data_IF_030147530928
#
_entry.id   IF_030147530928
#
_cell.length_a   1.000
_cell.length_b   1.000
_cell.length_c   1.000
_cell.angle_alpha   90.00
_cell.angle_beta   90.00
_cell.angle_gamma   90.00
#
_symmetry.space_group_name_H-M   'P 1'
#
loop_
_entity.id
_entity.type
_entity.pdbx_description
1 polymer ?
#
# COMPACT_ATOMS: atom_id res chain seq x y z
N UNK A 1 1.77 -12.12 10.52
CA UNK A 1 2.44 -10.93 9.77
C UNK A 1 3.92 -11.10 10.70
N UNK A 2 4.84 -10.65 9.81
CA UNK A 2 6.14 -9.85 9.53
C UNK A 2 6.45 -9.42 11.14
N UNK A 3 8.12 -9.93 11.86
CA UNK A 3 8.64 -9.56 12.36
C UNK A 3 8.68 -7.76 12.21
N UNK A 4 8.73 -7.74 10.88
CA UNK A 4 9.57 -6.49 10.81
C UNK A 4 8.20 -5.31 10.79
N UNK A 5 7.57 -5.49 10.95
CA UNK A 5 6.13 -4.61 11.18
C UNK A 5 5.48 -4.46 12.67
N UNK A 6 6.22 -5.75 13.58
CA UNK A 6 5.82 -5.41 14.70
C UNK A 6 7.01 -5.54 15.64
N UNK A 7 7.78 -6.13 15.72
CA UNK A 7 8.98 -6.30 16.69
C UNK A 7 9.99 -5.14 16.21
N UNK A 8 10.10 -5.07 15.27
CA UNK A 8 11.19 -4.18 13.87
C UNK A 8 10.10 -2.78 14.00
N UNK A 9 9.33 -2.47 14.07
CA UNK A 9 8.09 -1.63 13.85
C UNK A 9 8.97 0.02 13.89
N UNK A 10 9.57 0.02 14.94
CA UNK A 10 10.34 1.59 15.17
C UNK A 10 11.78 1.47 13.54
N UNK A 11 12.25 0.64 13.61
CA UNK A 11 13.26 0.57 12.73
C UNK A 11 12.90 0.53 11.45
N UNK A 12 11.72 -0.13 11.08
CA UNK A 12 11.22 -0.40 9.66
C UNK A 12 10.39 1.66 9.51
N UNK A 13 10.28 2.36 10.42
CA UNK A 13 9.31 3.25 10.53
C UNK A 13 10.48 4.42 9.72
N UNK A 14 11.69 4.50 10.76
CA UNK A 14 13.25 4.97 10.40
C UNK A 14 13.56 4.81 8.90
N UNK A 15 13.49 2.84 7.87
CA UNK A 15 14.31 3.21 6.91
C UNK A 15 12.97 3.62 5.67
N UNK A 16 11.73 3.27 5.95
CA UNK A 16 10.77 3.79 4.76
C UNK A 16 10.74 5.32 4.69
N UNK A 17 11.16 6.20 5.54
CA UNK A 17 11.39 7.30 5.30
C UNK A 17 12.00 7.82 4.19
N UNK A 18 13.29 7.00 4.00
CA UNK A 18 14.26 7.54 3.39
C UNK A 18 14.45 6.47 2.27
N UNK A 19 14.55 5.33 2.61
CA UNK A 19 14.89 4.26 1.43
C UNK A 19 14.12 4.53 0.20
N UNK A 20 15.16 3.89 -1.00
CA UNK A 20 14.30 4.34 -2.42
C UNK A 20 13.53 4.05 -2.74
N UNK A 21 13.06 2.63 -2.66
CA UNK A 21 11.67 1.96 -2.82
C UNK A 21 10.83 2.80 -2.19
N UNK A 22 10.68 2.50 -1.16
CA UNK A 22 9.28 3.55 -0.21
C UNK A 22 9.38 5.11 -0.66
N UNK A 23 10.53 5.86 -0.80
CA UNK A 23 10.50 7.34 -0.56
C UNK A 23 10.63 7.88 -1.84
N UNK A 24 11.68 7.31 -2.92
CA UNK A 24 11.62 7.91 -3.71
C UNK A 24 11.17 7.02 -5.32
N UNK A 25 10.02 6.28 -5.00
CA UNK A 25 9.57 5.50 -6.08
C UNK A 25 8.10 5.03 -5.72
N UNK A 26 8.31 4.54 -4.70
CA UNK A 26 6.77 4.32 -4.29
C UNK A 26 6.01 5.41 -3.38
N UNK A 27 6.18 5.75 -3.16
CA UNK A 27 5.25 7.21 -2.58
C UNK A 27 4.96 8.53 -3.47
N UNK A 28 6.08 8.88 -3.96
CA UNK A 28 5.62 9.87 -5.35
C UNK A 28 5.21 9.41 -6.57
N UNK A 29 5.31 8.38 -6.75
CA UNK A 29 4.20 7.42 -7.73
C UNK A 29 2.74 7.10 -7.35
N UNK A 30 2.60 7.24 -6.26
CA UNK A 30 1.01 6.75 -5.72
C UNK A 30 0.46 8.36 -5.11
N UNK A 31 1.00 9.25 -4.80
CA UNK A 31 0.51 10.91 -4.69
C UNK A 31 0.38 11.43 -5.67
N UNK A 32 1.00 11.08 -6.88
CA UNK A 32 0.82 11.62 -8.35
C UNK A 32 -0.43 11.16 -8.66
N UNK A 33 -1.30 9.85 -8.19
CA UNK A 33 -2.37 8.96 -8.66
C UNK A 33 -3.31 10.34 -7.77
N UNK A 34 -3.05 10.64 -6.88
CA UNK A 34 -4.64 11.65 -5.91
C UNK A 34 -4.50 12.43 -6.66
N UNK A 35 -6.31 12.87 -6.47
CA UNK A 35 -7.01 14.29 -6.51
C UNK A 35 -6.69 14.72 -5.44
N UNK A 36 -7.22 16.39 -5.54
CA UNK A 36 -6.65 17.13 -4.58
C UNK A 36 -7.73 16.39 -2.68
N UNK A 37 -7.32 16.51 -1.82
CA UNK A 37 -7.92 15.94 -0.83
C UNK A 37 -8.67 16.79 0.27
N UNK A 38 -8.80 18.14 -0.22
CA UNK A 38 -8.66 19.55 1.12
C UNK A 38 -9.87 18.94 0.91
N UNK A 39 -10.03 18.78 2.71
CA UNK A 39 -11.76 18.34 3.20
C UNK A 39 -12.40 17.20 2.69
N UNK A 40 -11.78 16.54 1.96
CA UNK A 40 -12.32 15.33 1.66
C UNK A 40 -11.96 14.52 3.10
N UNK A 41 -12.85 13.43 3.26
CA UNK A 41 -12.85 12.07 4.14
C UNK A 41 -11.70 10.92 3.33
N UNK A 42 -10.67 10.58 4.31
CA UNK A 42 -9.64 9.53 3.41
C UNK A 42 -9.56 7.91 4.76
N UNK A 43 -9.06 7.03 3.71
CA UNK A 43 -9.05 6.13 4.70
C UNK A 43 -7.60 5.65 4.51
N UNK A 44 -6.53 5.36 5.08
CA UNK A 44 -5.02 4.53 4.41
C UNK A 44 -5.35 3.86 5.22
N UNK A 45 -5.59 2.19 4.29
CA UNK A 45 -5.54 1.34 4.43
C UNK A 45 -3.94 0.36 4.46
N UNK A 46 -3.42 -0.06 5.85
CA UNK A 46 -2.37 -0.66 5.89
C UNK A 46 -1.62 0.49 6.10
N UNK A 47 -1.71 1.45 7.09
CA UNK A 47 -1.08 2.93 6.97
C UNK A 47 0.51 2.63 7.66
N UNK A 48 0.67 1.76 8.11
CA UNK A 48 1.83 1.64 9.18
C UNK A 48 2.34 2.46 10.04
N UNK A 49 3.55 3.59 10.34
CA UNK A 49 3.85 3.87 10.99
C UNK A 49 3.28 5.26 10.66
N UNK A 50 2.13 5.60 10.12
CA UNK A 50 1.72 7.39 9.54
C UNK A 50 2.49 7.84 8.76
N UNK A 51 3.31 7.45 7.74
CA UNK A 51 4.13 8.41 6.98
C UNK A 51 3.16 9.15 6.21
N UNK A 52 2.16 8.30 5.29
CA UNK A 52 1.19 8.98 4.45
C UNK A 52 -0.07 10.07 5.00
N UNK A 53 -0.17 9.46 6.60
CA UNK A 53 -1.01 10.37 7.21
C UNK A 53 0.00 11.50 7.29
N UNK A 54 0.85 12.10 7.58
CA UNK A 54 1.81 13.17 7.90
C UNK A 54 1.57 13.69 6.59
N UNK A 55 1.65 13.29 5.33
CA UNK A 55 1.29 14.35 4.35
C UNK A 55 -0.33 14.53 4.02
N UNK A 56 -1.47 13.46 4.33
CA UNK A 56 -2.76 14.02 4.31
C UNK A 56 -3.22 15.11 5.07
N UNK A 57 -2.63 15.36 6.16
CA UNK A 57 -2.49 16.09 7.22
C UNK A 57 -2.09 17.30 6.69
N UNK A 58 -1.01 17.62 5.86
CA UNK A 58 -0.61 18.58 5.25
C UNK A 58 -1.37 18.82 3.97
N UNK A 59 -2.63 18.04 3.70
CA UNK A 59 -3.53 18.32 2.55
C UNK A 59 -4.67 18.64 2.88
N UNK A 60 -4.79 19.26 4.10
CA UNK A 60 -6.24 19.81 4.94
C UNK A 60 -7.15 18.69 4.64
N UNK A 61 -7.00 17.63 4.76
CA UNK A 61 -8.02 16.50 5.10
C UNK A 61 -9.49 16.86 5.77
N UNK A 62 -10.91 16.41 5.95
CA UNK A 62 -11.49 16.99 6.84
C UNK A 62 -11.88 15.81 7.51
N UNK A 63 -11.18 14.52 7.34
CA UNK A 63 -11.00 13.03 8.27
C UNK A 63 -10.41 12.34 7.92
N UNK A 64 -9.75 12.03 8.89
CA UNK A 64 -8.58 11.01 8.09
C UNK A 64 -8.38 9.52 9.03
N UNK A 65 -8.66 8.53 8.94
CA UNK A 65 -8.90 7.43 9.52
C UNK A 65 -7.34 6.10 9.04
N UNK A 66 -6.82 6.10 9.98
CA UNK A 66 -5.68 5.41 9.94
C UNK A 66 -5.49 4.18 10.41
N UNK A 67 -5.35 2.15 9.37
CA UNK A 67 -5.97 1.41 10.01
C UNK A 67 -4.51 0.22 9.41
N UNK A 68 -4.19 -0.38 10.63
CA UNK A 68 -2.87 -1.20 10.19
C UNK A 68 -3.03 -2.48 11.22
N UNK A 69 -3.07 -3.79 10.64
CA UNK A 69 -2.85 -4.91 11.35
C UNK A 69 -2.23 -4.60 12.29
N UNK A 70 -0.95 -4.42 13.07
CA UNK A 70 0.27 -4.11 13.68
C UNK A 70 -0.08 -2.83 14.74
N UNK A 71 -0.32 -3.24 15.84
CA UNK A 71 -0.54 -2.90 17.29
C UNK A 71 0.51 -1.69 17.36
N UNK A 72 1.64 -2.11 17.04
CA UNK A 72 3.08 -1.12 17.07
C UNK A 72 2.85 -0.16 15.62
N UNK A 73 2.29 -0.40 15.12
CA UNK A 73 2.19 0.95 13.91
C UNK A 73 1.10 1.45 14.64
N UNK A 74 0.34 1.66 14.98
CA UNK A 74 -0.92 1.94 15.07
C UNK A 74 -0.40 2.75 16.74
N UNK A 75 0.42 2.75 17.33
CA UNK A 75 0.91 3.33 18.42
C UNK A 75 1.79 4.09 17.91
N UNK A 76 2.58 3.52 17.17
CA UNK A 76 3.14 4.81 16.36
C UNK A 76 2.70 5.92 15.53
N UNK A 77 1.62 5.40 14.71
CA UNK A 77 0.71 6.37 14.09
C UNK A 77 0.19 7.70 15.58
N UNK A 78 -0.38 7.05 16.37
CA UNK A 78 -0.85 7.77 17.50
C UNK A 78 -0.02 8.73 18.26
N UNK A 79 1.41 8.54 18.37
CA UNK A 79 2.20 9.24 19.11
C UNK A 79 3.01 10.18 18.48
N UNK A 80 2.83 10.13 16.90
CA UNK A 80 2.91 11.27 15.82
C UNK A 80 1.68 12.04 15.39
N UNK A 81 0.76 11.60 15.10
CA UNK A 81 -0.59 12.83 15.03
C UNK A 81 -1.97 12.56 16.19
N UNK A 82 -2.21 12.10 17.26
CA UNK A 82 -2.48 11.79 18.30
C UNK A 82 -3.98 11.80 18.00
N UNK A 83 -4.83 13.52 18.64
CA UNK A 83 -5.97 13.59 18.12
C UNK A 83 -6.48 13.75 16.32
N UNK A 84 -5.36 14.01 15.89
CA UNK A 84 -5.63 14.58 14.06
C UNK A 84 -5.92 13.71 12.82
N UNK A 85 -5.75 12.13 13.92
CA UNK A 85 -6.09 11.31 13.02
C UNK A 85 -7.21 10.15 13.71
N UNK A 86 -8.06 8.94 13.44
CA UNK A 86 -8.69 8.20 13.52
C UNK A 86 -7.84 7.16 13.37
N UNK A 87 -7.22 6.30 14.61
CA UNK A 87 -6.55 5.53 14.40
C UNK A 87 -6.53 3.75 15.20
N UNK A 88 -6.59 3.12 14.92
CA UNK A 88 -7.06 1.71 15.38
C UNK A 88 -6.74 0.50 14.92
N UNK A 89 -6.22 -0.47 15.30
CA UNK A 89 -5.78 -2.10 14.90
C UNK A 89 -6.84 -2.67 13.96
N UNK A 90 -6.98 -3.05 12.75
CA UNK A 90 -7.76 -3.83 12.04
C UNK A 90 -7.02 -4.22 11.36
N UNK A 91 -7.09 -5.67 11.14
CA UNK A 91 -6.93 -6.99 9.89
C UNK A 91 -7.87 -6.83 9.12
N UNK A 92 -7.35 -6.40 7.49
CA UNK A 92 -7.57 -6.26 6.25
C UNK A 92 -8.36 -7.84 5.99
N UNK A 93 -7.89 -8.70 6.36
CA UNK A 93 -8.11 -10.06 5.53
C UNK A 93 -9.96 -10.18 6.58
N UNK A 94 -9.99 -9.48 7.06
CA UNK A 94 -11.53 -9.33 8.48
C UNK A 94 -12.57 -8.45 7.53
N UNK A 95 -12.08 -8.01 6.20
CA UNK A 95 -12.98 -6.58 5.94
C UNK A 95 -12.48 -5.57 6.64
N UNK A 96 -13.46 -4.47 6.64
CA UNK A 96 -13.88 -3.10 7.04
C UNK A 96 -15.32 -3.26 7.90
N UNK A 97 -15.19 -4.04 8.97
CA UNK A 97 -16.41 -3.89 9.78
C UNK A 97 -16.91 -2.81 10.36
N UNK A 98 -16.11 -2.13 10.77
CA UNK A 98 -15.86 -0.52 11.56
C UNK A 98 -16.38 0.20 10.98
N UNK A 99 -16.39 0.18 9.42
CA UNK A 99 -16.20 1.74 8.70
C UNK A 99 -18.07 1.61 7.89
N UNK A 100 -18.77 2.47 7.79
CA UNK A 100 -19.47 2.48 7.25
C UNK A 100 -19.80 2.27 5.79
N UNK A 101 -20.81 2.39 5.44
CA UNK A 101 -21.09 2.39 3.86
C UNK A 101 -20.66 4.22 3.36
N UNK A 102 -20.03 4.08 2.37
CA UNK A 102 -20.48 5.21 1.83
C UNK A 102 -19.67 7.16 2.36
N UNK A 103 -19.03 6.20 3.56
CA UNK A 103 -17.93 7.06 4.30
C UNK A 103 -16.65 7.83 3.17
N UNK A 104 -16.06 7.22 2.62
CA UNK A 104 -14.84 7.87 2.26
C UNK A 104 -15.41 8.59 0.51
N UNK A 105 -13.91 9.29 0.68
CA UNK A 105 -13.73 9.98 -0.88
C UNK A 105 -12.43 9.86 -1.32
N UNK A 106 -11.93 9.17 -1.06
CA UNK A 106 -10.84 8.81 -1.30
C UNK A 106 -9.85 7.56 -0.11
N UNK A 107 -9.68 6.26 -0.75
CA UNK A 107 -9.08 5.10 0.09
C UNK A 107 -7.46 5.17 -0.55
N UNK A 108 -6.43 4.97 0.31
CA UNK A 108 -5.07 4.76 -0.16
C UNK A 108 -4.61 3.43 0.51
N UNK A 109 -3.92 2.55 -0.28
CA UNK A 109 -4.13 1.50 0.31
C UNK A 109 -1.98 0.68 -0.42
N UNK A 110 -1.17 1.52 0.08
CA UNK A 110 0.33 1.56 -0.37
C UNK A 110 1.02 0.56 -0.17
N UNK A 111 1.55 -0.31 -1.04
CA UNK A 111 2.25 -1.80 -0.15
C UNK A 111 1.70 -2.81 0.76
N UNK A 112 0.28 -3.33 0.37
CA UNK A 112 -0.40 -4.34 1.52
C UNK A 112 -0.94 -5.26 0.74
N UNK A 113 -1.11 -5.45 -0.67
CA UNK A 113 -2.57 -6.14 -0.86
C UNK A 113 -1.30 -7.16 -1.21
N UNK A 114 -0.53 -7.19 -1.53
CA UNK A 114 0.33 -8.52 -1.42
C UNK A 114 0.54 -9.50 -0.69
N UNK A 115 0.15 -8.86 0.91
CA UNK A 115 -0.15 -9.70 2.14
C UNK A 115 -1.53 -10.29 2.32
N UNK A 116 -2.15 -10.05 1.37
CA UNK A 116 -3.39 -11.00 1.36
C UNK A 116 -3.51 -11.62 0.43
N UNK A 117 -3.92 -12.59 0.96
CA UNK A 117 -4.82 -13.96 -0.07
C UNK A 117 -5.69 -13.49 -0.61
N UNK A 118 -7.09 -13.48 -0.09
CA UNK A 118 -8.33 -12.74 -0.62
C UNK A 118 -8.46 -11.31 -1.06
N UNK A 119 -7.97 -10.55 -1.92
CA UNK A 119 -8.14 -9.90 -2.65
C UNK A 119 -10.21 -9.40 -3.45
N UNK A 120 -10.84 -9.81 -3.58
CA UNK A 120 -11.74 -10.23 -3.90
C UNK A 120 -12.98 -9.39 -2.78
N UNK A 121 -12.36 -10.11 -1.42
CA UNK A 121 -13.48 -9.82 -0.27
C UNK A 121 -13.13 -8.14 0.41
N UNK A 122 -11.92 -7.78 0.31
CA UNK A 122 -11.42 -6.42 0.79
C UNK A 122 -11.69 -5.80 -0.49
N UNK A 123 -11.96 -5.95 -1.82
CA UNK A 123 -12.14 -4.60 -2.99
C UNK A 123 -13.43 -4.59 -2.87
N UNK A 124 -14.81 -5.76 -2.17
CA UNK A 124 -16.30 -5.34 -1.89
C UNK A 124 -16.18 -4.50 -0.94
N UNK A 125 -15.19 -5.08 -0.03
CA UNK A 125 -15.37 -3.58 1.48
C UNK A 125 -14.93 -2.68 0.96
N UNK A 126 -13.82 -2.30 0.76
CA UNK A 126 -13.52 -0.93 -0.18
C UNK A 126 -14.34 -0.34 -1.15
N UNK A 127 -15.29 -0.94 -1.80
CA UNK A 127 -16.31 -0.43 -2.46
C UNK A 127 -17.44 0.24 -1.88
N UNK A 128 -17.48 -0.82 -1.09
CA UNK A 128 -19.13 -0.36 0.15
C UNK A 128 -18.67 0.84 0.64
N UNK A 129 -17.61 1.16 1.66
CA UNK A 129 -17.12 2.22 2.49
C UNK A 129 -16.74 3.23 1.60
N UNK A 130 -16.43 3.45 0.70
CA UNK A 130 -15.78 4.43 -0.77
C UNK A 130 -17.67 5.01 -1.22
N UNK A 131 -17.66 6.49 -1.39
CA UNK A 131 -18.64 7.50 -1.67
C UNK A 131 -18.70 7.10 -3.16
N UNK A 132 -20.21 7.25 -3.87
CA UNK A 132 -20.54 7.34 -5.47
C UNK A 132 -19.27 8.76 -6.05
N UNK A 133 -18.61 8.18 -6.95
CA UNK A 133 -17.41 9.18 -7.56
C UNK A 133 -16.15 9.26 -6.18
N UNK A 134 -16.37 8.65 -5.41
CA UNK A 134 -14.80 8.15 -5.07
C UNK A 134 -13.73 7.66 -5.46
N UNK A 135 -12.53 7.21 -4.92
CA UNK A 135 -11.69 6.51 -5.79
C UNK A 135 -10.54 5.84 -4.55
N UNK A 136 -10.12 4.69 -4.92
CA UNK A 136 -9.23 4.08 -4.28
C UNK A 136 -7.75 3.98 -5.24
N UNK A 137 -6.29 4.36 -4.72
CA UNK A 137 -5.33 4.60 -4.84
C UNK A 137 -4.43 3.33 -3.99
N UNK A 138 -3.86 2.48 -4.65
CA UNK A 138 -3.19 1.36 -3.89
C UNK A 138 -1.93 1.11 -4.62
N UNK A 139 -0.53 0.98 -4.50
CA UNK A 139 0.66 0.51 -4.64
C UNK A 139 0.75 -1.17 -4.29
N UNK A 140 1.54 -1.78 -4.96
CA UNK A 140 1.62 -3.50 -4.79
C UNK A 140 3.02 -4.02 -5.55
N UNK A 141 3.23 -5.07 -5.14
CA UNK A 141 4.69 -6.05 -5.87
C UNK A 141 3.92 -6.06 -7.55
N UNK A 142 4.97 -5.75 -8.14
CA UNK A 142 4.54 -5.90 -9.76
C UNK A 142 4.20 -7.34 -10.18
N UNK A 143 3.51 -7.83 -10.74
CA UNK A 143 3.49 -9.55 -11.15
C UNK A 143 4.49 -9.86 -11.88
N UNK A 144 5.24 -8.97 -13.03
CA UNK A 144 6.10 -9.09 -13.73
C UNK A 144 7.41 -9.58 -12.42
N UNK A 145 7.67 -8.58 -11.40
CA UNK A 145 8.88 -8.62 -11.06
C UNK A 145 8.92 -9.91 -9.91
N UNK A 146 7.68 -10.19 -9.34
CA UNK A 146 7.36 -11.09 -7.93
C UNK A 146 7.18 -12.52 -9.22
N UNK A 147 7.34 -12.42 -10.39
CA UNK A 147 6.91 -13.82 -11.23
C UNK A 147 8.41 -14.65 -11.52
N UNK A 148 9.69 -13.56 -10.96
CA UNK A 148 11.06 -14.04 -10.37
C UNK A 148 11.32 -15.29 -9.58
N UNK A 149 10.37 -15.05 -8.58
CA UNK A 149 10.36 -16.08 -7.18
C UNK A 149 9.26 -16.93 -7.61
N UNK A 150 8.88 -16.94 -8.84
CA UNK A 150 7.81 -18.13 -9.21
C UNK A 150 8.47 -19.73 -9.13
N UNK A 151 7.69 -20.57 -8.00
CA UNK A 151 8.24 -21.44 -7.76
C UNK A 151 7.43 -22.59 -8.96
N UNK A 152 5.99 -22.43 -9.32
CA UNK A 152 5.94 -23.66 -10.13
C UNK A 152 6.61 -22.90 -11.66
N UNK A 153 6.41 -21.72 -12.20
CA UNK A 153 6.56 -21.64 -13.38
C UNK A 153 5.07 -20.79 -14.51
N UNK A 154 4.66 -20.88 -13.43
CA UNK A 154 2.92 -20.52 -13.90
C UNK A 154 2.33 -19.55 -13.45
N UNK A 155 2.27 -18.06 -14.72
CA UNK A 155 2.18 -16.91 -14.20
C UNK A 155 1.03 -16.41 -13.55
N UNK A 156 -0.17 -17.65 -14.04
CA UNK A 156 -1.36 -17.67 -13.63
C UNK A 156 -1.95 -18.21 -12.44
N UNK A 157 -1.19 -18.79 -11.38
CA UNK A 157 -0.84 -19.30 -10.75
C UNK A 157 -0.45 -18.35 -9.70
N UNK A 158 -1.42 -18.54 -8.61
CA UNK A 158 -1.18 -17.59 -7.16
C UNK A 158 -0.43 -18.46 -6.41
N UNK A 159 0.88 -17.75 -5.82
CA UNK A 159 1.58 -18.60 -4.88
C UNK A 159 1.94 -17.93 -3.87
N UNK A 160 1.99 -18.36 -2.46
CA UNK A 160 2.48 -17.59 -1.37
C UNK A 160 3.98 -17.77 -1.31
N UNK A 161 4.60 -16.65 -1.80
CA UNK A 161 6.54 -16.66 -1.70
C UNK A 161 7.09 -16.27 0.03
N UNK A 162 8.11 -17.03 0.31
CA UNK A 162 8.77 -17.21 1.61
C UNK A 162 10.17 -15.97 1.27
N UNK A 163 10.47 -14.94 1.82
CA UNK A 163 11.91 -14.42 1.50
C UNK A 163 11.99 -14.10 2.90
N UNK A 164 13.58 -13.35 3.02
CA UNK A 164 14.09 -12.91 4.06
C UNK A 164 14.66 -11.71 3.69
N UNK A 165 14.07 -10.45 4.14
CA UNK A 165 14.72 -9.24 3.63
C UNK A 165 15.51 -8.60 4.86
N UNK A 166 16.61 -7.49 4.50
CA UNK A 166 17.67 -7.40 5.40
C UNK A 166 17.07 -5.87 5.69
N UNK A 167 15.79 -5.21 5.63
CA UNK A 167 15.38 -4.55 5.45
C UNK A 167 15.56 -2.72 6.76
N UNK A 168 15.77 -4.03 7.62
CA UNK A 168 15.82 -3.51 9.09
C UNK A 168 17.03 -3.66 9.97
N UNK A 169 17.63 -3.91 9.09
CA UNK A 169 19.61 -4.42 9.33
C UNK A 169 19.72 -5.68 9.83
N UNK A 170 18.57 -6.50 9.96
CA UNK A 170 18.74 -8.06 10.15
C UNK A 170 17.93 -8.53 9.52
N UNK A 171 17.91 -9.74 8.85
CA UNK A 171 17.33 -10.64 8.17
C UNK A 171 15.52 -11.01 8.84
N UNK A 172 14.58 -10.98 7.88
CA UNK A 172 13.49 -11.00 8.90
C UNK A 172 12.76 -11.75 7.79
N UNK A 173 12.00 -12.58 7.96
CA UNK A 173 11.12 -13.48 7.19
C UNK A 173 9.78 -12.57 6.60
N UNK A 174 9.79 -12.62 5.18
CA UNK A 174 8.48 -12.11 4.78
C UNK A 174 7.58 -13.00 4.21
N UNK A 175 6.07 -12.99 4.24
CA UNK A 175 5.27 -13.84 3.28
C UNK A 175 4.87 -12.88 2.50
N UNK A 176 4.42 -13.09 1.01
CA UNK A 176 3.70 -12.10 0.50
C UNK A 176 2.77 -13.10 -0.40
N UNK A 177 1.86 -13.36 -1.46
CA UNK A 177 1.14 -13.54 -2.53
C UNK A 177 2.05 -12.95 -3.94
N UNK A 178 2.27 -13.70 -4.88
CA UNK A 178 2.55 -13.64 -6.17
C UNK A 178 1.59 -13.91 -6.54
N UNK A 179 0.97 -12.91 -7.54
CA UNK A 179 -0.44 -13.67 -8.62
C UNK A 179 -0.10 -12.38 -9.61
N UNK A 180 -1.26 -13.05 -10.60
CA UNK A 180 -1.18 -12.42 -12.19
C UNK A 180 -2.04 -10.89 -12.11
N UNK A 181 -1.28 -9.88 -13.29
CA UNK A 181 -2.23 -9.08 -13.38
C UNK A 181 -3.55 -9.52 -13.26
N UNK A 182 -3.87 -10.28 -14.34
CA UNK A 182 -5.24 -10.47 -14.68
C UNK A 182 -6.38 -10.40 -13.31
N UNK A 183 -5.23 -11.22 -12.41
CA UNK A 183 -6.13 -11.86 -11.33
C UNK A 183 -6.81 -10.03 -10.19
N UNK A 184 -5.75 -9.59 -10.28
CA UNK A 184 -5.98 -8.61 -9.95
C UNK A 184 -6.95 -7.75 -10.37
N UNK A 185 -6.74 -7.59 -11.80
CA UNK A 185 -7.71 -6.76 -12.42
C UNK A 185 -9.05 -7.36 -12.45
N UNK A 186 -9.58 -8.61 -12.73
CA UNK A 186 -10.89 -9.53 -11.94
C UNK A 186 -11.42 -8.98 -10.98
N UNK A 187 -10.92 -9.23 -10.40
CA UNK A 187 -11.00 -8.73 -8.84
C UNK A 187 -11.16 -7.38 -8.35
N UNK A 188 -10.97 -6.81 -8.84
CA UNK A 188 -11.17 -5.35 -8.98
C UNK A 188 -12.86 -5.25 -9.45
N UNK A 189 -12.86 -5.51 -10.99
CA UNK A 189 -14.22 -5.67 -12.07
C UNK A 189 -14.87 -6.51 -10.97
N UNK A 190 -14.73 -7.20 -10.58
CA UNK A 190 -15.74 -8.13 -10.21
C UNK A 190 -16.70 -7.16 -8.58
N UNK A 191 -15.46 -6.07 -8.27
CA UNK A 191 -16.02 -5.56 -6.88
C UNK A 191 -17.16 -4.26 -7.49
N UNK A 192 -17.08 -4.30 -8.73
CA UNK A 192 -17.80 -3.26 -9.47
C UNK A 192 -16.97 -1.65 -9.95
N UNK A 193 -15.16 -1.58 -9.67
CA UNK A 193 -14.58 -0.45 -9.65
C UNK A 193 -14.19 -0.86 -11.29
N UNK A 194 -13.64 0.70 -11.47
CA UNK A 194 -13.65 1.03 -13.15
C UNK A 194 -11.71 1.19 -12.97
N UNK A 195 -10.98 1.19 -13.22
CA UNK A 195 -9.50 1.15 -13.41
C UNK A 195 -9.32 2.35 -14.13
N UNK A 196 -9.14 3.44 -13.82
CA UNK A 196 -8.66 4.65 -14.89
C UNK A 196 -7.34 5.09 -14.63
N UNK A 197 -6.08 4.55 -14.02
CA UNK A 197 -5.23 4.47 -14.19
C UNK A 197 -4.80 3.45 -14.03
N UNK A 198 -3.15 3.29 -14.19
CA UNK A 198 -2.54 2.01 -13.78
C UNK A 198 -0.75 2.45 -14.62
N UNK A 199 0.07 2.05 -13.71
CA UNK A 199 1.14 2.88 -13.97
C UNK A 199 2.29 2.11 -13.36
N UNK A 200 3.58 1.63 -13.89
CA UNK A 200 4.95 1.17 -12.69
C UNK A 200 5.41 2.37 -11.77
N UNK A 201 5.25 3.76 -12.22
CA UNK A 201 5.61 4.68 -11.81
C UNK A 201 6.97 4.84 -12.02
N UNK A 202 8.06 5.78 -11.92
CA UNK A 202 9.01 6.74 -12.08
C UNK A 202 9.86 7.01 -10.91
N UNK A 203 11.07 6.17 -10.93
CA UNK A 203 12.06 6.41 -9.51
C UNK A 203 12.31 7.37 -9.83
N UNK A 204 12.73 8.84 -9.00
CA UNK A 204 13.09 9.81 -8.50
C UNK A 204 14.58 9.68 -8.97
N UNK A 205 15.11 10.83 -9.39
CA UNK A 205 16.30 11.31 -10.14
C UNK A 205 17.90 11.14 -9.11
N UNK A 206 16.75 11.43 -7.57
CA UNK A 206 17.62 11.59 -6.46
C UNK A 206 17.77 10.27 -6.04
N UNK A 207 17.41 9.14 -6.34
CA UNK A 207 18.25 8.04 -5.92
C UNK A 207 18.83 7.28 -6.79
N UNK A 208 19.84 7.82 -7.65
CA UNK A 208 20.63 8.16 -8.41
C UNK A 208 22.17 8.64 -7.63
N UNK A 209 21.89 9.43 -6.67
CA UNK A 209 23.40 10.11 -5.93
C UNK A 209 23.64 8.96 -4.50
N UNK A 210 22.29 8.36 -4.24
CA UNK A 210 22.07 7.45 -3.19
C UNK A 210 22.79 5.83 -3.90
N UNK A 211 22.10 5.31 -4.90
CA UNK A 211 22.48 3.92 -5.31
C UNK A 211 22.41 4.19 -6.95
N UNK A 212 23.52 4.55 -7.62
CA UNK A 212 23.35 4.15 -9.01
C UNK A 212 22.96 3.37 -9.83
N UNK A 213 23.42 2.42 -9.50
CA UNK A 213 23.26 0.57 -9.38
C UNK A 213 21.60 0.59 -9.13
N UNK A 214 21.01 0.79 -8.13
CA UNK A 214 19.68 0.59 -8.37
C UNK A 214 18.29 1.54 -8.51
N UNK A 215 19.40 2.63 -9.28
CA UNK A 215 18.71 4.00 -9.72
C UNK A 215 18.00 3.16 -11.08
N UNK A 216 19.36 2.63 -11.49
CA UNK A 216 19.56 2.26 -13.03
C UNK A 216 18.53 0.68 -12.89
N UNK A 217 18.22 0.16 -12.45
CA UNK A 217 17.89 -1.01 -11.84
C UNK A 217 15.91 -0.28 -11.90
N UNK A 218 15.76 0.22 -11.30
CA UNK A 218 14.42 0.35 -10.99
C UNK A 218 13.81 1.03 -12.00
N UNK A 219 14.40 2.10 -13.14
CA UNK A 219 14.45 3.04 -13.85
C UNK A 219 14.47 1.99 -15.53
N UNK A 220 14.61 0.39 -15.75
CA UNK A 220 14.63 -0.27 -16.37
C UNK A 220 13.13 -1.55 -16.30
N UNK A 221 12.88 -1.84 -15.10
CA UNK A 221 12.24 -2.70 -14.51
C UNK A 221 11.30 -2.33 -13.66
N UNK A 222 10.37 -2.88 -13.80
CA UNK A 222 9.51 -2.80 -13.00
C UNK A 222 9.36 -3.28 -11.68
N UNK A 223 9.38 -2.62 -10.62
CA UNK A 223 9.08 -3.36 -8.68
C UNK A 223 8.09 -3.44 -8.49
N UNK A 224 7.19 -2.40 -8.61
CA UNK A 224 5.35 -2.02 -7.98
C UNK A 224 4.58 -1.42 -9.19
N UNK A 225 3.39 -1.88 -8.98
CA UNK A 225 2.55 -1.38 -9.44
C UNK A 225 1.30 -0.82 -8.84
N UNK A 226 1.33 0.38 -9.41
CA UNK A 226 0.19 1.53 -9.19
C UNK A 226 -0.78 1.47 -9.74
N UNK A 227 -2.15 1.30 -9.13
CA UNK A 227 -3.55 1.67 -9.33
C UNK A 227 -4.30 2.65 -8.84
N UNK A 228 -5.37 3.26 -10.04
CA UNK A 228 -6.70 4.29 -9.50
C UNK A 228 -7.53 3.46 -9.66
N UNK A 229 -8.38 3.47 -9.33
CA UNK A 229 -9.93 2.85 -9.67
C UNK A 229 -10.87 3.50 -8.86
N UNK A 230 -11.56 3.53 -9.62
CA UNK A 230 -13.00 4.51 -9.38
C UNK A 230 -14.51 3.94 -9.09
N UNK A 231 -15.32 4.56 -8.16
CA UNK A 231 -16.70 3.64 -7.83
C UNK A 231 -17.45 4.61 -8.46
#
# INVERSE_FOLDING_TARGET
>A
MSDMYTKHAKRYDAVAQSNIYNALLERPSTIALLSPLSEKTVLDMGCGSGIYAQYFLTQNVNYLTCIDASSEMIELVKAKHGSNVNAYVQDLSQGLPQEPDNLYDAIICPLVLHYLEDLPALFQEAYRVLKKGGYMVFSMHHPFADFECSVTGNYYEREQIEEEWDTVGEPVTVRFYRRSLTEITEALNAAGFVISRLTEGVVAKEAKQISPETYERLSRNPNFIFIRCEK
#
